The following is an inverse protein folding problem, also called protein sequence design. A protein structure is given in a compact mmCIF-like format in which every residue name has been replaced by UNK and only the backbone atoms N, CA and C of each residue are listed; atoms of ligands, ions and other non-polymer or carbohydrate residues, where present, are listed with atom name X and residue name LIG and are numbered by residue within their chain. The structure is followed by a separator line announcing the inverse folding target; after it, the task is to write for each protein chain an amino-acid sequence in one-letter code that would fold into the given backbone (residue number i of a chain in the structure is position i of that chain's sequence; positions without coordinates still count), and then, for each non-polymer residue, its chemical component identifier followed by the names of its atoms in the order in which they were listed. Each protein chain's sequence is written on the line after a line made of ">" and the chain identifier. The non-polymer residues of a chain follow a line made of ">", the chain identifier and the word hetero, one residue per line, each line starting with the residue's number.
data_IF_853913513553
#
_entry.id   IF_853913513553
#
_cell.length_a   1.000
_cell.length_b   1.000
_cell.length_c   1.000
_cell.angle_alpha   90.00
_cell.angle_beta   90.00
_cell.angle_gamma   90.00
#
_symmetry.space_group_name_H-M   'P 1'
#
loop_
_entity.id
_entity.type
_entity.pdbx_description
1 polymer ?
#
# COMPACT_ATOMS: atom_id res chain seq x y z
N UNK A 1 3.54 3.11 13.15
CA UNK A 1 4.17 3.78 12.77
C UNK A 1 5.05 3.22 11.49
N UNK A 2 6.13 1.92 11.29
CA UNK A 2 6.62 1.59 10.50
C UNK A 2 6.02 1.45 9.33
N UNK A 3 4.89 0.87 8.84
CA UNK A 3 4.31 1.46 7.66
C UNK A 3 4.24 2.76 7.12
N UNK A 4 3.83 3.52 8.33
CA UNK A 4 3.77 5.19 7.31
C UNK A 4 5.03 5.46 6.77
N UNK A 5 5.76 5.61 7.73
CA UNK A 5 7.36 5.73 7.49
C UNK A 5 7.93 5.13 6.13
N UNK A 6 7.40 3.90 5.89
CA UNK A 6 7.69 3.07 4.45
C UNK A 6 6.61 3.68 3.57
N UNK A 7 5.61 3.65 3.78
CA UNK A 7 4.85 4.15 2.71
C UNK A 7 4.77 5.78 2.33
N UNK A 8 5.24 6.47 3.33
CA UNK A 8 5.62 8.02 2.76
C UNK A 8 6.68 7.92 2.69
N UNK A 9 7.94 7.29 3.04
CA UNK A 9 8.83 7.28 1.54
C UNK A 9 9.14 6.56 0.38
N UNK A 10 8.25 5.66 0.39
CA UNK A 10 8.08 5.68 -0.76
C UNK A 10 7.43 6.69 -1.90
N UNK A 11 6.22 7.03 -1.11
CA UNK A 11 5.22 7.99 -2.11
C UNK A 11 6.13 9.34 -2.34
N UNK A 12 7.15 10.37 -0.83
CA UNK A 12 8.09 11.14 -2.05
C UNK A 12 9.23 10.15 -3.14
N UNK A 13 9.84 9.66 -2.98
CA UNK A 13 10.78 8.75 -3.87
C UNK A 13 10.19 8.51 -5.38
N UNK A 14 8.89 7.89 -5.28
CA UNK A 14 8.14 7.86 -5.83
C UNK A 14 7.66 9.08 -7.28
N UNK A 15 7.29 10.24 -6.18
CA UNK A 15 6.57 11.66 -6.76
C UNK A 15 8.06 11.99 -7.78
N UNK A 16 9.18 12.24 -6.53
CA UNK A 16 10.24 12.93 -7.50
C UNK A 16 10.94 12.17 -8.37
N UNK A 17 11.38 10.78 -8.40
CA UNK A 17 11.81 9.71 -9.15
C UNK A 17 10.68 10.06 -10.79
N UNK A 18 9.29 10.06 -10.52
CA UNK A 18 8.58 10.03 -11.75
C UNK A 18 8.48 11.01 -12.24
N UNK A 19 8.41 12.34 -11.59
CA UNK A 19 8.63 13.57 -12.23
C UNK A 19 10.08 13.85 -12.35
N UNK A 20 11.39 13.52 -12.35
CA UNK A 20 12.41 14.17 -12.57
C UNK A 20 12.97 13.32 -13.40
N UNK A 21 13.10 11.46 -13.23
CA UNK A 21 13.57 10.84 -13.72
C UNK A 21 13.16 9.18 -14.16
N UNK A 22 11.98 9.37 -14.64
CA UNK A 22 10.73 8.41 -14.80
C UNK A 22 11.51 7.55 -16.35
N UNK A 23 12.24 7.69 -16.50
CA UNK A 23 13.28 6.23 -17.21
C UNK A 23 13.69 5.64 -16.60
N UNK A 24 14.14 6.02 -15.36
CA UNK A 24 14.66 4.47 -14.11
C UNK A 24 13.60 3.23 -14.12
N UNK A 25 12.24 3.66 -13.92
CA UNK A 25 11.09 2.79 -13.80
C UNK A 25 11.86 1.33 -14.76
N UNK A 26 11.95 2.00 -16.10
CA UNK A 26 11.85 1.20 -17.34
C UNK A 26 12.75 -0.44 -16.79
N UNK A 27 14.25 0.15 -16.19
CA UNK A 27 14.88 -0.90 -15.30
C UNK A 27 14.66 -1.88 -14.58
N UNK A 28 13.44 -1.95 -13.97
CA UNK A 28 12.54 -2.34 -13.60
C UNK A 28 12.23 -3.95 -14.60
N UNK A 29 12.50 -4.04 -15.24
CA UNK A 29 11.62 -4.43 -16.84
C UNK A 29 12.70 -5.99 -16.74
N UNK A 30 14.08 -5.80 -16.06
CA UNK A 30 15.19 -6.78 -16.09
C UNK A 30 14.77 -8.12 -15.00
N UNK A 31 14.35 -7.65 -13.39
CA UNK A 31 14.44 -8.05 -12.49
C UNK A 31 12.46 -8.71 -12.66
N UNK A 32 11.80 -8.37 -13.84
CA UNK A 32 10.58 -8.55 -13.27
C UNK A 32 10.01 -10.23 -14.12
N UNK A 33 8.99 -10.51 -13.75
CA UNK A 33 8.53 -11.88 -14.04
C UNK A 33 8.09 -11.62 -16.09
N UNK A 34 7.69 -12.41 -16.72
CA UNK A 34 8.10 -12.18 -18.28
C UNK A 34 6.84 -11.41 -18.70
N UNK A 35 5.51 -11.55 -17.80
CA UNK A 35 4.55 -10.84 -17.82
C UNK A 35 4.49 -9.43 -17.68
N UNK A 36 5.19 -9.12 -16.23
CA UNK A 36 5.28 -7.79 -16.04
C UNK A 36 6.77 -7.06 -16.62
N UNK A 37 7.81 -7.93 -17.28
CA UNK A 37 8.38 -7.15 -18.27
C UNK A 37 7.94 -6.37 -19.28
N UNK A 38 6.78 -7.24 -20.29
CA UNK A 38 6.16 -7.07 -21.12
C UNK A 38 5.21 -5.32 -20.52
N UNK A 39 4.71 -5.51 -20.03
CA UNK A 39 3.46 -4.23 -19.50
C UNK A 39 4.81 -3.04 -19.38
N UNK A 40 6.09 -3.29 -18.64
CA UNK A 40 7.08 -2.46 -18.52
C UNK A 40 7.31 -1.54 -19.77
N UNK A 41 7.66 -2.70 -20.43
CA UNK A 41 8.32 -2.12 -21.60
C UNK A 41 7.13 -2.24 -22.70
N UNK A 42 5.99 -1.64 -22.49
CA UNK A 42 4.73 -1.42 -22.92
C UNK A 42 4.19 -0.46 -22.75
N UNK A 43 3.13 -0.78 -21.95
CA UNK A 43 2.06 0.13 -21.79
C UNK A 43 2.02 1.40 -20.15
N UNK A 44 3.01 1.01 -19.98
CA UNK A 44 4.03 1.60 -19.10
C UNK A 44 4.64 2.45 -19.50
N UNK A 45 5.47 1.95 -20.06
CA UNK A 45 6.56 3.03 -21.05
C UNK A 45 6.02 4.39 -21.45
N UNK A 46 4.72 4.55 -22.21
CA UNK A 46 4.34 5.85 -22.73
C UNK A 46 3.49 6.77 -21.83
N UNK A 47 3.16 5.91 -19.89
CA UNK A 47 2.47 6.65 -19.21
C UNK A 47 3.12 6.77 -17.94
N UNK A 48 4.40 6.73 -17.74
CA UNK A 48 5.34 6.18 -16.77
C UNK A 48 4.94 7.44 -15.61
N UNK A 49 5.09 8.75 -15.56
CA UNK A 49 4.45 9.49 -15.02
C UNK A 49 3.23 9.38 -14.39
N UNK A 50 1.96 9.80 -15.20
CA UNK A 50 0.64 9.41 -14.54
C UNK A 50 0.44 8.18 -13.44
N UNK A 51 1.19 7.14 -14.39
CA UNK A 51 0.52 6.13 -13.38
C UNK A 51 1.63 5.79 -12.05
N UNK A 52 2.87 6.12 -12.18
CA UNK A 52 3.47 6.55 -10.94
C UNK A 52 2.74 7.51 -9.73
N UNK A 53 3.08 8.57 -10.47
CA UNK A 53 2.11 9.74 -9.50
C UNK A 53 0.62 9.14 -8.77
N UNK A 54 0.24 8.83 -9.79
CA UNK A 54 -1.26 7.26 -9.07
C UNK A 54 -0.56 6.83 -7.83
N UNK A 55 0.11 5.80 -7.94
CA UNK A 55 0.71 5.13 -7.40
C UNK A 55 1.45 5.98 -5.34
N UNK A 56 1.92 6.59 -6.17
CA UNK A 56 2.53 7.96 -5.28
C UNK A 56 1.34 8.41 -4.05
N UNK A 57 0.59 9.24 -4.55
CA UNK A 57 -1.12 9.14 -4.64
C UNK A 57 -1.50 8.12 -3.40
N UNK A 58 -1.74 6.68 -3.85
CA UNK A 58 -2.17 5.84 -2.98
C UNK A 58 -1.38 5.12 -2.37
N UNK A 59 0.15 5.38 -2.08
CA UNK A 59 0.89 5.26 -0.93
C UNK A 59 0.92 6.09 0.39
N UNK A 60 0.70 7.37 -0.32
CA UNK A 60 0.34 8.67 0.76
C UNK A 60 -1.00 8.30 1.71
N UNK A 61 -1.79 7.90 0.52
CA UNK A 61 -3.51 7.26 1.41
C UNK A 61 -3.18 6.74 2.40
N UNK A 62 -2.62 5.23 1.87
CA UNK A 62 -1.99 4.54 3.02
C UNK A 62 -1.14 4.49 3.77
N UNK A 63 -0.39 5.84 4.28
CA UNK A 63 0.35 6.34 5.19
C UNK A 63 -0.27 6.91 5.81
N UNK A 64 -1.38 7.87 5.38
CA UNK A 64 -2.02 8.47 6.37
C UNK A 64 -3.30 7.69 6.61
N UNK A 65 -3.99 6.49 6.45
CA UNK A 65 -4.55 5.75 7.25
C UNK A 65 -4.21 5.00 8.27
N UNK A 66 -2.61 5.11 8.10
CA UNK A 66 -2.48 4.61 9.52
C UNK A 66 -1.98 5.56 10.79
N UNK A 67 -2.44 6.50 10.93
CA UNK A 67 -3.22 7.44 11.66
C UNK A 67 -4.28 7.26 12.59
N UNK A 68 -5.53 7.56 11.44
CA UNK A 68 -6.80 6.75 11.42
C UNK A 68 -7.44 5.91 12.38
N UNK A 69 -8.29 5.49 12.89
CA UNK A 69 -9.27 4.66 13.60
C UNK A 69 -10.09 3.72 12.29
N UNK A 70 -10.48 2.63 13.16
CA UNK A 70 -11.89 2.28 12.36
C UNK A 70 -11.64 1.89 10.54
N UNK A 71 -12.95 2.33 9.94
CA UNK A 71 -12.90 1.84 8.63
C UNK A 71 -11.79 2.37 7.78
N UNK A 72 -11.24 3.67 7.69
CA UNK A 72 -10.36 4.33 7.55
C UNK A 72 -9.12 3.41 7.66
N UNK A 73 -8.39 3.11 8.62
CA UNK A 73 -7.34 2.32 8.93
C UNK A 73 -7.70 1.48 8.20
N UNK A 74 -9.14 0.52 8.47
CA UNK A 74 -8.98 -1.12 7.67
C UNK A 74 -8.48 -0.84 6.03
N UNK A 75 -9.16 0.19 5.18
CA UNK A 75 -9.24 0.29 3.99
C UNK A 75 -7.80 0.79 3.29
N UNK A 76 -6.75 1.44 4.42
CA UNK A 76 -5.65 1.25 4.54
C UNK A 76 -4.23 0.57 4.23
N UNK A 77 -5.25 -0.69 5.52
CA UNK A 77 -4.69 -1.95 5.37
C UNK A 77 -4.99 -2.78 4.18
N UNK A 78 -5.95 -2.61 3.41
CA UNK A 78 -6.71 -3.51 2.30
C UNK A 78 -5.45 -2.37 1.09
N UNK A 79 -5.27 -1.93 1.00
CA UNK A 79 -4.45 -0.51 0.35
C UNK A 79 -3.32 -1.44 0.11
N UNK A 80 -2.46 -1.05 1.20
CA UNK A 80 -1.34 -1.80 1.31
C UNK A 80 -0.95 -2.95 1.21
N UNK A 81 -1.78 -4.34 1.28
CA UNK A 81 -2.03 -5.82 0.91
C UNK A 81 -1.73 -5.33 -0.76
N UNK A 82 -2.94 -4.77 -1.33
CA UNK A 82 -3.07 -4.70 -3.14
C UNK A 82 -1.92 -4.19 -3.32
N UNK A 83 -1.23 -3.35 -2.49
CA UNK A 83 0.00 -2.85 -3.41
C UNK A 83 1.11 -3.33 -3.13
N UNK A 84 1.48 -4.36 -2.46
CA UNK A 84 2.54 -5.54 -2.29
C UNK A 84 2.27 -6.42 -3.35
N UNK A 85 1.12 -6.63 -3.15
CA UNK A 85 0.94 -7.68 -4.15
C UNK A 85 1.17 -7.31 -5.59
N UNK A 86 0.44 -6.41 -5.85
CA UNK A 86 0.32 -5.76 -7.35
C UNK A 86 2.18 -5.41 -7.89
N UNK A 87 3.12 -5.18 -6.72
CA UNK A 87 4.17 -5.13 -7.35
C UNK A 87 5.26 -6.05 -7.02
N UNK A 88 4.51 -7.71 -6.35
CA UNK A 88 5.46 -8.31 -6.18
C UNK A 88 6.24 -9.10 -7.66
N UNK A 89 5.27 -9.06 -8.74
CA UNK A 89 5.75 -9.74 -9.84
C UNK A 89 7.29 -8.85 -10.40
N UNK A 90 7.10 -7.59 -9.70
CA UNK A 90 8.76 -7.07 -10.37
C UNK A 90 10.26 -7.80 -9.42
N UNK A 91 10.06 -9.23 -8.99
CA UNK A 91 11.24 -9.34 -7.79
C UNK A 91 11.81 -9.25 -7.17
N UNK A 92 13.02 -9.36 -7.95
CA UNK A 92 13.99 -8.42 -6.45
C UNK A 92 13.95 -6.85 -6.56
N UNK A 93 13.91 -6.35 -7.99
CA UNK A 93 13.40 -4.82 -7.77
C UNK A 93 12.59 -4.55 -6.73
N UNK A 94 11.61 -5.20 -6.22
CA UNK A 94 10.55 -4.97 -5.37
C UNK A 94 10.98 -5.50 -3.95
N UNK A 95 12.25 -5.74 -3.79
CA UNK A 95 12.91 -6.45 -2.63
C UNK A 95 11.98 -7.50 -2.32
N UNK A 96 11.20 -8.80 -3.07
CA UNK A 96 10.98 -9.80 -3.07
C UNK A 96 11.95 -10.79 -1.79
N UNK A 97 11.59 -11.45 -0.91
CA UNK A 97 10.28 -11.72 -0.84
C UNK A 97 9.37 -10.64 0.22
N UNK A 98 10.16 -9.71 0.37
CA UNK A 98 9.54 -8.80 2.11
C UNK A 98 8.18 -8.02 1.48
N UNK A 99 7.73 -8.38 0.24
CA UNK A 99 6.82 -7.57 -0.38
C UNK A 99 5.47 -8.28 0.41
N UNK A 100 5.97 -9.58 0.16
CA UNK A 100 4.39 -10.71 0.13
C UNK A 100 4.56 -10.76 2.24
N UNK A 101 5.84 -10.32 2.49
CA UNK A 101 6.15 -10.74 4.51
C UNK A 101 5.22 -9.01 4.76
N UNK A 102 4.91 -7.91 4.19
CA UNK A 102 4.96 -6.97 4.18
C UNK A 102 2.62 -6.97 3.94
N UNK A 103 2.53 -7.54 3.03
CA UNK A 103 1.25 -7.78 2.69
C UNK A 103 0.11 -8.39 3.91
N UNK A 104 1.11 -9.83 4.25
CA UNK A 104 0.44 -10.66 5.16
C UNK A 104 0.44 -9.69 6.72
N UNK A 105 1.11 -8.87 7.17
CA UNK A 105 1.75 -8.01 7.96
C UNK A 105 0.54 -7.31 8.00
N UNK A 106 0.13 -6.36 6.82
CA UNK A 106 -0.93 -5.68 6.68
C UNK A 106 -2.62 -6.36 6.94
N UNK A 107 -2.59 -7.71 6.50
CA UNK A 107 -3.64 -8.91 6.89
C UNK A 107 -3.87 -8.81 7.94
N UNK A 108 -2.96 -9.21 9.12
CA UNK A 108 -3.15 -9.26 10.50
C UNK A 108 -3.37 -7.79 11.19
N UNK A 109 -3.06 -6.65 10.67
CA UNK A 109 -3.11 -5.17 11.01
C UNK A 109 -5.00 -5.28 11.06
N UNK A 110 -5.38 -5.33 9.49
CA UNK A 110 -6.39 -5.60 8.86
C UNK A 110 -7.67 -6.36 10.29
N UNK A 111 -7.10 -7.24 10.41
CA UNK A 111 -7.98 -8.48 11.39
C UNK A 111 -8.31 -7.73 12.41
N UNK A 112 -7.06 -7.21 13.05
CA UNK A 112 -6.99 -6.85 14.67
C UNK A 112 -7.73 -5.35 14.79
N UNK A 113 -7.86 -4.44 13.59
CA UNK A 113 -8.57 -3.32 13.39
C UNK A 113 -9.97 -3.92 13.18
N UNK A 114 -10.64 -5.01 13.07
CA UNK A 114 -11.95 -5.61 13.24
C UNK A 114 -12.09 -5.57 14.65
N UNK A 115 -11.26 -6.50 15.43
CA UNK A 115 -11.35 -6.60 17.03
C UNK A 115 -11.87 -5.65 17.52
N UNK A 116 -10.82 -4.67 17.41
CA UNK A 116 -11.26 -3.34 17.81
C UNK A 116 -12.41 -2.31 17.78
N UNK A 117 -13.25 -2.79 16.63
CA UNK A 117 -14.04 -1.93 16.02
C UNK A 117 -15.76 -2.89 16.71
N UNK A 118 -15.29 -3.84 16.64
CA UNK A 118 -16.44 -4.44 17.02
C UNK A 118 -16.32 -4.43 18.83
N UNK A 119 -15.29 -3.57 19.33
CA UNK A 119 -15.09 -4.38 20.97
C UNK A 119 -15.92 -2.59 21.21
N UNK A 120 -15.69 -1.83 20.57
CA UNK A 120 -16.04 -0.46 20.65
C UNK A 120 -17.31 0.04 20.08
N UNK A 121 -18.16 -1.11 19.05
CA UNK A 121 -19.33 -1.15 19.00
C UNK A 121 -20.42 -1.32 20.17
N UNK A 122 -19.57 -2.81 20.82
CA UNK A 122 -20.35 -3.32 22.20
C UNK A 122 -20.39 -2.25 22.92
N UNK A 123 -19.12 -2.05 23.39
CA UNK A 123 -18.96 -0.80 24.61
C UNK A 123 -20.19 0.28 24.51
N UNK A 124 -20.36 0.53 23.31
CA UNK A 124 -21.07 2.06 23.04
C UNK A 124 -22.66 1.60 23.22
N UNK A 125 -23.07 0.26 23.17
CA UNK A 125 -24.53 -0.15 23.14
C UNK A 125 -24.47 -0.45 24.94
N UNK A 126 -23.11 -1.21 25.54
CA UNK A 126 -23.36 -0.99 26.73
C UNK A 126 -23.59 0.17 27.15
N UNK A 127 -23.07 0.96 27.37
CA UNK A 127 -22.92 2.69 27.93
C UNK A 127 -24.34 3.29 27.48
N UNK A 128 -25.16 2.62 25.78
CA UNK A 128 -26.36 2.92 25.64
C UNK A 128 -27.59 2.45 26.43
N UNK A 129 -27.42 1.60 27.11
CA UNK A 129 -28.71 1.15 27.77
C UNK A 129 -29.06 2.02 29.24
N UNK A 130 -30.27 2.62 29.17
CA UNK A 130 -30.08 3.04 30.84
C UNK A 130 -30.41 2.39 31.74
N UNK A 131 -29.59 2.17 32.72
CA UNK A 131 -29.52 0.87 33.60
C UNK A 131 -29.36 -0.26 33.49
N UNK A 132 -28.52 -0.53 34.50
CA UNK A 132 -28.15 -1.87 35.29
C UNK A 132 -28.28 -0.95 36.73
#
# INVERSE_FOLDING_TARGET
>A
MGFFVLFLGAAIINTRTGLETPWLYQDFADYAIPLYRRFILGSFESMITPMVQSIAVGQLLIAASMFMEGNWFRAGCLGGIIFCLAITPLGFAAAFPATLLMAMAFYQLYRRGNDRLEKKEVDTRTLALPFN
#
